data_IF_525690379234
#
_entry.id   IF_525690379234
#
_cell.length_a   1.000
_cell.length_b   1.000
_cell.length_c   1.000
_cell.angle_alpha   90.00
_cell.angle_beta   90.00
_cell.angle_gamma   90.00
#
_symmetry.space_group_name_H-M   'P 1'
#
loop_
_entity.id
_entity.type
_entity.pdbx_description
1 polymer ?
#
# COMPACT_ATOMS: atom_id res chain seq x y z
N UNK A 1 -5.41 40.18 -15.76
CA UNK A 1 -4.32 38.55 -15.86
C UNK A 1 -4.96 37.21 -14.66
N UNK A 2 -6.10 37.72 -14.55
CA UNK A 2 -6.83 36.20 -13.89
C UNK A 2 -7.24 35.46 -14.63
N UNK A 3 -8.54 36.38 -15.69
CA UNK A 3 -9.45 35.93 -16.61
C UNK A 3 -8.60 34.87 -17.87
N UNK A 4 -7.48 36.17 -18.81
CA UNK A 4 -6.38 34.95 -19.49
C UNK A 4 -5.45 33.39 -19.29
N UNK A 5 -5.63 33.88 -17.67
CA UNK A 5 -4.61 32.46 -17.37
C UNK A 5 -5.31 31.40 -17.00
N UNK A 6 -6.79 31.43 -16.86
CA UNK A 6 -8.01 30.35 -16.87
C UNK A 6 -8.71 30.23 -17.85
N UNK A 7 -8.41 30.67 -18.98
CA UNK A 7 -8.96 31.03 -20.30
C UNK A 7 -8.08 29.64 -21.15
N UNK A 8 -6.87 30.35 -20.56
CA UNK A 8 -5.51 29.07 -21.14
C UNK A 8 -5.45 27.95 -20.66
N UNK A 9 -5.82 27.89 -19.72
CA UNK A 9 -5.47 26.32 -19.43
C UNK A 9 -7.19 25.89 -19.36
N UNK A 10 -8.19 26.38 -19.94
CA UNK A 10 -9.31 25.31 -20.20
C UNK A 10 -9.07 25.55 -22.20
N UNK A 11 -8.37 26.14 -22.80
CA UNK A 11 -8.21 25.87 -23.92
C UNK A 11 -6.79 25.68 -24.55
N UNK A 12 -5.63 25.55 -23.91
CA UNK A 12 -4.43 25.07 -24.05
C UNK A 12 -4.62 23.57 -24.41
N UNK A 13 -5.33 22.36 -23.81
CA UNK A 13 -5.38 21.55 -24.13
C UNK A 13 -5.85 21.00 -25.43
N UNK A 14 -7.19 21.53 -25.95
CA UNK A 14 -7.56 21.34 -27.10
C UNK A 14 -6.75 21.58 -28.59
N UNK A 15 -5.37 22.68 -27.77
CA UNK A 15 -4.51 23.00 -29.35
C UNK A 15 -3.57 22.33 -28.88
N UNK A 16 -3.45 21.66 -27.99
CA UNK A 16 -1.92 20.39 -28.24
C UNK A 16 -2.68 19.37 -29.25
N UNK A 17 -3.11 19.00 -28.97
CA UNK A 17 -3.81 18.13 -30.84
C UNK A 17 -3.16 18.78 -31.89
N UNK A 18 -4.10 19.79 -32.26
CA UNK A 18 -4.00 20.68 -33.29
C UNK A 18 -2.29 20.84 -33.34
N UNK A 19 -1.77 21.20 -32.64
CA UNK A 19 -0.76 21.84 -32.65
C UNK A 19 0.76 20.81 -33.03
N UNK A 20 0.36 19.72 -32.60
CA UNK A 20 1.09 18.36 -32.75
C UNK A 20 0.85 17.44 -34.05
N UNK A 21 -0.33 17.72 -34.47
CA UNK A 21 -0.52 16.40 -35.75
C UNK A 21 -0.45 17.42 -36.66
N UNK A 22 0.20 18.99 -36.84
CA UNK A 22 0.23 19.86 -37.68
C UNK A 22 1.62 20.17 -37.86
N UNK A 23 2.79 19.60 -36.58
CA UNK A 23 4.06 19.58 -36.91
C UNK A 23 4.44 20.97 -36.85
N UNK A 24 3.51 21.63 -35.90
CA UNK A 24 4.29 23.21 -35.89
C UNK A 24 4.71 23.86 -34.76
N UNK A 25 4.66 22.98 -33.41
CA UNK A 25 5.89 22.66 -32.44
C UNK A 25 6.45 21.34 -31.78
N UNK A 26 7.85 21.35 -31.98
CA UNK A 26 8.13 20.14 -31.43
C UNK A 26 7.84 20.38 -29.93
N UNK A 27 7.62 18.30 -29.80
CA UNK A 27 7.03 18.27 -28.39
C UNK A 27 7.70 18.45 -27.33
N UNK A 28 8.88 18.79 -27.73
CA UNK A 28 10.02 19.26 -26.32
C UNK A 28 9.61 20.86 -26.09
N UNK A 29 9.08 21.78 -26.87
CA UNK A 29 9.06 23.27 -26.73
C UNK A 29 7.72 23.28 -26.13
N UNK A 30 6.89 22.68 -26.63
CA UNK A 30 5.41 22.71 -26.09
C UNK A 30 5.46 22.08 -24.63
N UNK A 31 6.42 20.99 -23.73
CA UNK A 31 6.44 20.51 -22.96
C UNK A 31 7.14 21.56 -22.33
N UNK A 32 8.04 22.19 -22.43
CA UNK A 32 8.82 23.34 -21.72
C UNK A 32 8.23 24.13 -21.74
N UNK A 33 7.09 24.90 -22.20
CA UNK A 33 6.00 25.94 -22.40
C UNK A 33 4.58 25.64 -20.98
N UNK A 34 4.20 24.56 -21.05
CA UNK A 34 3.64 23.99 -20.04
C UNK A 34 3.93 23.85 -18.96
N UNK A 35 5.76 22.94 -18.75
CA UNK A 35 5.87 23.40 -17.66
C UNK A 35 6.52 24.68 -16.42
N UNK A 36 5.93 26.05 -17.57
CA UNK A 36 6.74 27.22 -16.99
C UNK A 36 5.40 27.96 -16.63
N UNK A 37 4.14 27.17 -17.36
CA UNK A 37 2.75 27.36 -16.86
C UNK A 37 2.43 27.02 -15.72
N UNK A 38 2.61 25.48 -15.51
CA UNK A 38 2.42 24.71 -14.44
C UNK A 38 3.42 25.17 -12.61
N UNK A 39 4.58 25.83 -13.38
CA UNK A 39 5.53 26.92 -12.43
C UNK A 39 4.68 28.22 -11.43
N UNK A 40 4.48 28.63 -12.63
CA UNK A 40 4.04 29.99 -12.59
C UNK A 40 2.63 29.79 -11.74
N UNK A 41 1.73 29.04 -12.55
CA UNK A 41 0.46 29.00 -11.73
C UNK A 41 0.43 28.38 -10.02
N UNK A 42 1.40 27.66 -9.50
CA UNK A 42 1.33 27.15 -8.63
C UNK A 42 2.03 28.04 -7.28
N UNK A 43 2.07 29.43 -8.05
CA UNK A 43 2.88 30.70 -6.91
C UNK A 43 1.76 31.22 -6.68
N UNK A 44 0.55 31.57 -7.16
CA UNK A 44 -0.26 33.01 -7.06
C UNK A 44 -1.50 32.55 -6.52
N UNK A 45 -2.33 31.57 -6.77
CA UNK A 45 -3.63 31.24 -6.55
C UNK A 45 -4.25 30.30 -5.49
N UNK A 46 -5.35 30.74 -4.60
CA UNK A 46 -5.87 30.61 -3.67
C UNK A 46 -6.74 29.35 -4.36
N UNK A 47 -7.37 29.35 -5.49
CA UNK A 47 -7.99 28.41 -6.13
C UNK A 47 -7.31 27.35 -7.01
N UNK A 48 -6.45 26.57 -6.64
CA UNK A 48 -5.45 25.81 -7.41
C UNK A 48 -5.85 24.95 -8.25
N UNK A 49 -7.34 24.07 -7.48
CA UNK A 49 -7.86 22.72 -7.20
C UNK A 49 -8.55 22.61 -8.70
N UNK A 50 -9.79 23.90 -9.00
CA UNK A 50 -10.67 23.96 -9.66
C UNK A 50 -10.45 23.68 -11.46
N UNK A 51 -8.95 24.24 -11.51
CA UNK A 51 -8.67 24.40 -12.79
C UNK A 51 -7.29 23.80 -13.23
N UNK A 52 -6.59 23.75 -12.12
CA UNK A 52 -5.13 23.22 -12.61
C UNK A 52 -5.19 21.55 -12.71
N UNK A 53 -5.81 21.02 -11.65
CA UNK A 53 -6.19 19.56 -11.72
C UNK A 53 -6.02 18.80 -12.66
N UNK A 54 -7.94 19.66 -13.15
CA UNK A 54 -8.50 19.28 -14.43
C UNK A 54 -7.76 18.88 -15.64
N UNK A 55 -6.95 20.24 -15.50
CA UNK A 55 -5.98 20.43 -16.42
C UNK A 55 -4.61 19.56 -16.50
N UNK A 56 -4.24 19.31 -15.74
CA UNK A 56 -3.29 18.03 -15.70
C UNK A 56 -3.71 16.62 -16.00
N UNK A 57 -4.85 16.37 -15.31
CA UNK A 57 -5.31 15.23 -16.29
C UNK A 57 -5.95 15.27 -18.02
N UNK A 58 -6.31 16.24 -18.49
CA UNK A 58 -6.39 16.44 -19.79
C UNK A 58 -5.22 16.69 -20.41
N UNK A 59 -3.92 17.35 -19.83
CA UNK A 59 -2.63 17.00 -20.69
C UNK A 59 -2.40 15.55 -20.14
N UNK A 60 -2.28 15.17 -19.09
CA UNK A 60 -2.13 13.15 -18.81
C UNK A 60 -2.60 12.48 -20.01
N UNK A 61 -3.66 12.57 -20.52
CA UNK A 61 -4.49 12.04 -21.36
C UNK A 61 -3.86 12.66 -23.08
N UNK A 62 -3.31 13.72 -22.90
CA UNK A 62 -3.32 13.97 -24.24
C UNK A 62 -1.87 13.18 -25.01
N UNK A 63 -1.53 13.69 -26.42
CA UNK A 63 -0.21 13.14 -27.52
C UNK A 63 1.19 13.28 -26.82
N UNK A 64 0.99 14.63 -26.05
CA UNK A 64 1.73 15.20 -25.69
C UNK A 64 2.54 14.58 -24.27
N UNK A 65 1.89 13.92 -23.48
CA UNK A 65 2.21 12.59 -22.42
C UNK A 65 3.01 11.28 -23.32
N UNK A 66 2.52 11.02 -24.00
CA UNK A 66 2.97 9.97 -25.22
C UNK A 66 4.41 10.00 -25.68
N UNK A 67 4.97 11.30 -26.11
CA UNK A 67 6.89 10.70 -26.26
C UNK A 67 7.22 11.38 -24.74
N UNK A 68 8.62 10.82 -24.95
CA UNK A 68 9.11 10.18 -23.61
C UNK A 68 9.78 11.35 -23.47
N UNK A 69 10.45 12.39 -24.18
CA UNK A 69 11.05 13.84 -24.00
C UNK A 69 10.32 14.73 -23.39
N UNK A 70 9.53 14.65 -23.81
CA UNK A 70 8.13 15.90 -23.21
C UNK A 70 8.01 15.23 -21.27
N UNK A 71 7.44 13.74 -21.62
CA UNK A 71 6.86 13.09 -20.38
C UNK A 71 8.18 13.38 -19.65
N UNK A 72 9.50 13.45 -19.88
CA UNK A 72 10.29 12.94 -18.72
C UNK A 72 10.33 14.47 -18.01
N UNK A 73 10.04 15.34 -18.47
CA UNK A 73 10.35 16.84 -18.17
C UNK A 73 9.32 17.36 -16.90
N UNK A 74 8.28 16.44 -17.53
CA UNK A 74 6.56 16.89 -17.04
C UNK A 74 6.32 15.68 -15.79
N UNK A 75 7.04 15.07 -15.73
CA UNK A 75 5.97 13.87 -14.70
C UNK A 75 6.32 13.95 -13.47
N UNK A 76 7.51 14.38 -12.99
CA UNK A 76 8.34 14.85 -11.74
C UNK A 76 7.03 15.73 -10.92
N UNK A 77 7.18 17.09 -11.76
CA UNK A 77 6.23 18.75 -11.33
C UNK A 77 4.93 17.89 -11.11
N UNK A 78 4.51 17.34 -12.02
CA UNK A 78 2.99 16.84 -11.80
C UNK A 78 2.73 15.66 -10.63
N UNK A 79 2.90 15.17 -10.95
CA UNK A 79 3.39 13.97 -9.38
C UNK A 79 3.26 14.96 -8.22
N UNK A 80 4.55 15.90 -8.03
CA UNK A 80 4.17 16.83 -7.15
C UNK A 80 3.38 17.57 -6.55
N UNK A 81 2.46 18.25 -7.99
CA UNK A 81 1.53 19.09 -7.94
C UNK A 81 0.61 18.51 -6.91
N UNK A 82 -0.31 17.15 -7.45
CA UNK A 82 -1.07 16.35 -7.39
C UNK A 82 -0.87 15.64 -6.02
N UNK A 83 0.62 15.22 -5.38
CA UNK A 83 0.75 14.90 -4.53
C UNK A 83 0.31 16.59 -2.94
N UNK A 84 1.30 17.33 -3.28
CA UNK A 84 0.71 18.40 -2.52
C UNK A 84 -0.70 18.66 -2.06
N UNK A 85 -1.95 18.41 -2.94
CA UNK A 85 -3.25 18.34 -2.63
C UNK A 85 -3.15 17.00 -1.48
N UNK A 86 -2.72 16.45 -1.72
CA UNK A 86 -3.64 15.29 -0.51
C UNK A 86 -2.44 15.14 0.54
N UNK A 87 -1.80 15.78 0.62
CA UNK A 87 -0.81 15.34 1.98
C UNK A 87 -1.39 16.42 3.14
N UNK A 88 -1.82 16.02 4.33
CA UNK A 88 -2.56 17.05 5.42
C UNK A 88 -1.52 17.58 5.66
N UNK A 89 -1.94 18.97 5.88
CA UNK A 89 -0.96 20.10 6.15
C UNK A 89 -0.57 19.40 7.88
N UNK A 90 0.96 19.13 7.65
CA UNK A 90 1.92 18.92 8.79
C UNK A 90 1.87 18.18 10.26
N UNK A 91 1.20 16.90 9.99
CA UNK A 91 0.72 16.13 10.86
C UNK A 91 1.75 16.15 11.37
N UNK A 92 1.91 16.51 13.44
CA UNK A 92 2.86 16.18 14.27
C UNK A 92 2.81 14.16 14.06
N UNK A 93 4.56 13.85 13.52
CA UNK A 93 5.16 12.48 13.70
C UNK A 93 4.57 11.86 15.03
N UNK A 94 4.84 12.98 16.46
CA UNK A 94 4.21 12.33 17.09
C UNK A 94 2.53 12.19 17.83
N UNK A 95 1.66 12.35 16.60
CA UNK A 95 0.18 11.82 16.97
C UNK A 95 0.03 10.85 16.19
N UNK A 96 0.84 10.00 14.93
CA UNK A 96 0.50 9.06 14.29
C UNK A 96 1.36 8.13 15.25
N UNK A 97 2.46 8.76 15.95
CA UNK A 97 3.12 7.18 16.81
C UNK A 97 1.74 7.15 17.98
N UNK A 98 1.70 7.93 18.17
CA UNK A 98 0.50 7.95 19.49
C UNK A 98 -0.83 7.12 19.39
N UNK A 99 -1.60 7.19 17.66
CA UNK A 99 -2.17 6.28 16.81
C UNK A 99 -2.01 5.58 16.17
N UNK A 100 -0.82 4.98 16.37
CA UNK A 100 -0.55 3.45 15.93
C UNK A 100 -0.11 2.90 17.15
N UNK A 101 0.33 3.19 18.25
CA UNK A 101 0.59 2.50 19.41
C UNK A 101 -0.93 2.91 19.78
N UNK A 102 -1.67 3.35 20.30
CA UNK A 102 -3.30 3.02 20.14
C UNK A 102 -3.74 1.59 19.44
N UNK A 103 -3.36 1.92 18.12
CA UNK A 103 -3.41 0.76 17.34
C UNK A 103 -3.39 -0.47 17.73
N UNK A 104 -2.13 -0.35 18.15
CA UNK A 104 -1.06 -1.56 18.21
C UNK A 104 -1.87 -2.61 19.96
N UNK A 105 -2.50 -1.87 20.49
CA UNK A 105 -3.09 -2.87 21.84
C UNK A 105 -4.49 -3.61 21.20
N UNK A 106 -4.93 -2.98 20.01
CA UNK A 106 -5.99 -3.50 19.17
C UNK A 106 -6.05 -4.93 18.16
N UNK A 107 -5.46 -6.37 18.73
CA UNK A 107 -5.66 -7.12 17.91
C UNK A 107 -6.90 -7.70 18.77
N UNK A 108 -7.37 -7.49 19.74
CA UNK A 108 -8.21 -7.61 20.34
C UNK A 108 -9.92 -7.28 20.44
N UNK A 109 -9.74 -5.96 20.95
CA UNK A 109 -10.98 -5.04 20.75
C UNK A 109 -11.74 -4.68 19.09
N UNK A 110 -12.81 -4.50 19.41
CA UNK A 110 -13.88 -3.88 18.53
C UNK A 110 -13.07 -2.82 18.04
N UNK A 111 -13.18 -2.45 17.10
CA UNK A 111 -12.38 -1.27 16.54
C UNK A 111 -13.63 0.07 16.91
N UNK A 112 -13.55 0.68 17.93
CA UNK A 112 -14.13 1.94 17.98
C UNK A 112 -14.29 2.56 16.93
N UNK A 113 -15.54 3.36 16.77
CA UNK A 113 -15.58 3.95 15.36
C UNK A 113 -15.36 5.54 16.43
N UNK A 114 -14.17 6.16 16.19
CA UNK A 114 -13.76 7.34 16.78
C UNK A 114 -14.11 8.21 15.57
N UNK A 115 -14.95 9.09 15.65
CA UNK A 115 -15.56 9.91 15.07
C UNK A 115 -14.24 10.96 13.73
N UNK A 116 -13.85 10.20 13.03
CA UNK A 116 -12.63 11.42 12.24
C UNK A 116 -13.36 12.03 11.23
N UNK A 117 -13.45 13.70 12.46
CA UNK A 117 -13.39 14.69 11.91
C UNK A 117 -12.49 15.37 11.09
N UNK A 118 -12.83 15.84 9.72
CA UNK A 118 -12.63 15.95 8.77
C UNK A 118 -11.02 17.02 8.45
N UNK A 119 -9.97 16.36 8.69
CA UNK A 119 -9.09 17.05 8.49
C UNK A 119 -8.52 17.32 7.27
N UNK A 120 -9.03 16.94 6.20
CA UNK A 120 -8.86 17.38 4.77
C UNK A 120 -9.64 18.85 4.83
N UNK A 121 -8.53 20.23 4.89
CA UNK A 121 -9.49 21.70 4.35
C UNK A 121 -9.97 21.42 2.79
N UNK A 122 -10.02 20.75 2.17
CA UNK A 122 -10.92 20.63 1.26
C UNK A 122 -10.44 18.70 0.01
N UNK A 123 -11.76 17.74 0.54
CA UNK A 123 -11.81 16.86 0.38
C UNK A 123 -11.97 16.56 -1.34
N UNK A 124 -12.78 17.00 -1.99
CA UNK A 124 -12.89 17.44 -3.18
C UNK A 124 -11.67 16.94 -4.27
N UNK A 125 -10.45 18.10 -3.75
CA UNK A 125 -9.57 18.42 -4.35
C UNK A 125 -8.62 16.85 -4.21
N UNK A 126 -8.81 16.10 -3.11
CA UNK A 126 -7.78 15.12 -2.65
C UNK A 126 -8.28 14.39 -4.02
N UNK A 127 -9.69 13.89 -3.90
CA UNK A 127 -10.52 12.75 -4.86
C UNK A 127 -10.36 12.78 -6.41
N UNK A 128 -9.63 14.39 -6.56
CA UNK A 128 -9.55 14.64 -7.67
C UNK A 128 -8.16 14.15 -8.38
N UNK A 129 -7.26 14.48 -7.20
CA UNK A 129 -6.12 14.38 -7.85
C UNK A 129 -5.58 13.03 -7.36
N UNK A 130 -6.82 12.19 -6.66
CA UNK A 130 -6.36 10.80 -6.62
C UNK A 130 -6.31 9.62 -7.44
N UNK A 131 -7.70 10.21 -8.41
CA UNK A 131 -8.13 9.78 -9.83
C UNK A 131 -7.06 10.06 -10.99
N UNK A 132 -6.60 11.31 -11.19
CA UNK A 132 -5.83 11.54 -11.89
C UNK A 132 -4.03 10.51 -12.06
N UNK A 133 -3.97 10.54 -10.81
CA UNK A 133 -2.84 9.61 -10.52
C UNK A 133 -3.19 8.30 -10.70
N UNK A 134 -4.54 8.39 -10.19
CA UNK A 134 -4.63 6.37 -11.44
C UNK A 134 -4.72 5.79 -12.19
N UNK A 135 -5.41 7.36 -12.99
CA UNK A 135 -5.58 7.46 -14.61
C UNK A 135 -3.58 7.44 -15.09
N UNK A 136 -2.70 8.36 -14.50
CA UNK A 136 -1.69 8.32 -14.43
C UNK A 136 -0.82 6.57 -14.56
N UNK A 137 -0.83 6.26 -13.69
CA UNK A 137 -0.41 5.25 -13.66
C UNK A 137 -0.77 3.75 -14.55
N UNK A 138 -2.43 3.81 -15.00
CA UNK A 138 -2.96 3.01 -15.55
C UNK A 138 -2.31 3.51 -17.00
N UNK A 139 -2.34 4.76 -17.42
CA UNK A 139 -2.01 4.89 -18.75
C UNK A 139 -0.70 4.60 -19.47
N UNK A 140 0.45 4.85 -18.33
CA UNK A 140 1.82 4.71 -18.40
C UNK A 140 2.48 3.12 -18.16
N UNK A 141 1.57 2.52 -17.07
CA UNK A 141 1.85 0.96 -16.90
C UNK A 141 0.52 0.31 -16.85
N UNK A 142 0.12 -0.14 -17.91
CA UNK A 142 -0.87 -0.96 -18.33
C UNK A 142 -1.16 -2.32 -18.14
N UNK A 143 -1.73 -3.26 -17.83
CA UNK A 143 -1.88 -4.84 -17.99
C UNK A 143 -1.75 -5.46 -18.74
N UNK A 144 -1.94 -4.94 -20.42
CA UNK A 144 -2.05 -5.46 -21.42
C UNK A 144 -0.43 -4.79 -22.41
N UNK A 145 -0.09 -6.27 -22.96
CA UNK A 145 1.00 -5.80 -23.51
C UNK A 145 1.16 -5.78 -24.94
N UNK A 146 -0.40 -4.74 -25.03
CA UNK A 146 -0.58 -4.94 -26.42
C UNK A 146 -0.32 -2.88 -26.80
N UNK A 147 0.01 -2.46 -25.69
CA UNK A 147 0.22 -1.58 -26.33
C UNK A 147 2.00 -0.91 -26.64
N UNK A 148 1.77 0.30 -28.13
CA UNK A 148 2.52 1.10 -28.47
C UNK A 148 3.83 0.90 -27.50
N UNK A 149 5.05 0.15 -27.38
CA UNK A 149 6.26 0.68 -26.62
C UNK A 149 6.63 2.04 -26.92
N UNK A 150 6.63 3.04 -27.45
CA UNK A 150 7.19 4.43 -27.73
C UNK A 150 5.93 4.86 -26.74
N UNK A 151 5.18 4.84 -26.09
CA UNK A 151 3.72 5.69 -24.80
C UNK A 151 4.00 4.44 -23.78
N UNK A 152 4.94 3.72 -23.68
CA UNK A 152 4.96 2.80 -22.18
C UNK A 152 5.75 3.58 -21.35
N UNK A 153 5.44 3.65 -20.00
CA UNK A 153 6.15 4.17 -19.03
C UNK A 153 7.22 3.61 -19.01
N UNK A 154 8.73 4.03 -18.49
CA UNK A 154 10.47 3.47 -18.46
C UNK A 154 10.07 2.84 -17.20
N UNK A 155 10.87 1.61 -16.67
CA UNK A 155 11.35 1.55 -15.32
C UNK A 155 11.50 2.64 -14.20
N UNK A 156 12.40 3.83 -14.97
CA UNK A 156 12.90 4.96 -13.98
C UNK A 156 11.77 6.06 -13.66
N UNK A 157 10.90 5.88 -14.85
CA UNK A 157 9.99 7.04 -14.47
C UNK A 157 8.63 6.16 -13.53
N UNK A 158 8.74 4.70 -13.45
CA UNK A 158 7.62 4.04 -12.05
C UNK A 158 8.44 4.40 -11.43
N UNK A 159 9.98 4.08 -10.86
CA UNK A 159 10.57 4.46 -9.83
C UNK A 159 10.62 5.76 -9.29
N UNK A 160 10.38 7.05 -10.31
CA UNK A 160 10.16 8.43 -9.60
C UNK A 160 8.91 7.86 -8.89
N UNK A 161 7.94 7.99 -9.69
CA UNK A 161 6.26 8.02 -9.30
C UNK A 161 6.50 7.08 -8.07
N UNK A 162 7.12 5.83 -7.71
CA UNK A 162 6.99 5.32 -6.58
C UNK A 162 7.47 5.98 -5.55
N UNK A 163 8.64 6.34 -5.78
CA UNK A 163 9.04 6.91 -4.77
C UNK A 163 8.71 7.85 -4.05
N UNK A 164 7.66 8.96 -4.61
CA UNK A 164 6.67 10.15 -4.11
C UNK A 164 5.86 9.72 -3.95
N UNK A 165 4.61 8.47 -4.43
CA UNK A 165 3.64 8.52 -4.23
C UNK A 165 3.41 7.63 -3.09
N UNK A 166 4.24 6.78 -2.67
CA UNK A 166 4.30 5.58 -2.43
C UNK A 166 3.48 5.55 -0.75
N UNK A 167 4.65 6.26 0.15
CA UNK A 167 4.64 6.82 1.89
C UNK A 167 3.10 7.35 2.15
N UNK A 168 3.46 8.69 0.47
CA UNK A 168 2.40 9.88 1.01
C UNK A 168 0.41 9.31 0.87
N UNK A 169 0.87 8.25 -0.23
CA UNK A 169 -0.65 7.93 -0.70
C UNK A 169 -1.22 6.62 0.77
N UNK A 170 0.03 5.83 1.36
CA UNK A 170 -0.29 4.99 2.79
C UNK A 170 -0.77 6.22 3.81
N UNK A 171 0.20 7.15 4.00
CA UNK A 171 -0.53 7.94 5.03
C UNK A 171 -1.15 8.84 5.08
N UNK A 172 -1.70 9.14 4.09
CA UNK A 172 -3.86 9.44 3.52
C UNK A 172 -4.21 8.41 3.69
N UNK A 173 -4.22 7.42 3.25
CA UNK A 173 -5.46 5.85 3.42
C UNK A 173 -5.44 5.98 4.57
N UNK A 174 -4.01 6.09 5.78
CA UNK A 174 -4.73 5.49 6.88
C UNK A 174 -5.03 6.14 7.86
N UNK A 175 -4.82 7.77 7.69
CA UNK A 175 -5.59 9.01 8.46
C UNK A 175 -6.87 9.13 7.48
N UNK A 176 -7.57 8.92 6.66
CA UNK A 176 -9.16 9.33 5.87
C UNK A 176 -9.46 7.67 6.15
N UNK A 177 -9.14 6.63 6.51
CA UNK A 177 -9.81 5.49 6.03
C UNK A 177 -10.96 5.06 6.54
N UNK A 178 -11.44 6.38 7.59
CA UNK A 178 -13.15 6.30 7.56
C UNK A 178 -13.90 7.62 6.80
N UNK A 179 -13.28 8.25 6.03
CA UNK A 179 -14.33 9.08 5.68
C UNK A 179 -14.94 8.75 3.79
N UNK A 180 -16.05 8.12 4.10
CA UNK A 180 -16.66 7.34 2.94
C UNK A 180 -16.37 8.01 1.41
N UNK A 181 -16.50 9.43 1.44
CA UNK A 181 -16.33 10.28 0.15
C UNK A 181 -15.13 9.69 -0.71
N UNK A 182 -13.82 9.69 0.30
CA UNK A 182 -12.33 9.75 0.04
C UNK A 182 -11.72 8.28 0.03
N UNK A 183 -12.90 7.47 0.38
CA UNK A 183 -12.17 6.04 1.41
C UNK A 183 -11.84 5.47 -0.28
N UNK A 184 -12.68 5.35 -1.54
CA UNK A 184 -12.80 4.78 -2.75
C UNK A 184 -11.51 5.08 -3.61
N UNK A 185 -11.84 6.59 -4.12
CA UNK A 185 -10.54 6.90 -5.15
C UNK A 185 -9.12 6.76 -4.34
N UNK A 186 -8.89 6.74 -2.95
CA UNK A 186 -7.81 6.59 -2.64
C UNK A 186 -6.88 5.27 -2.43
N UNK A 187 -8.28 4.01 -2.19
CA UNK A 187 -7.91 3.09 -2.18
C UNK A 187 -7.71 2.22 -3.79
N UNK A 188 -8.48 2.89 -4.87
CA UNK A 188 -8.01 2.59 -6.10
C UNK A 188 -6.47 2.63 -6.34
N UNK A 189 -6.15 4.14 -5.70
CA UNK A 189 -4.88 4.96 -6.32
C UNK A 189 -3.80 3.92 -5.79
N UNK A 190 -3.95 3.37 -4.49
CA UNK A 190 -3.36 2.96 -3.47
C UNK A 190 -3.14 1.29 -4.60
N UNK A 191 -3.88 0.86 -4.59
CA UNK A 191 -4.11 -0.64 -5.16
C UNK A 191 -3.69 -0.48 -6.38
N UNK A 192 -3.27 0.33 -7.42
CA UNK A 192 -3.09 0.74 -8.46
C UNK A 192 -1.07 0.76 -8.83
N UNK A 193 -0.57 1.19 -7.45
CA UNK A 193 0.56 2.18 -7.11
C UNK A 193 1.36 0.26 -6.73
N UNK A 194 0.86 -0.30 -5.53
CA UNK A 194 0.70 -1.46 -5.62
C UNK A 194 1.41 -2.57 -6.15
N UNK A 195 0.02 -2.83 -7.22
CA UNK A 195 0.22 -3.81 -7.85
C UNK A 195 1.17 -3.27 -9.16
N UNK A 196 1.63 -2.67 -9.77
CA UNK A 196 3.12 -1.97 -10.16
C UNK A 196 4.34 -2.44 -9.70
N UNK A 197 4.09 -2.20 -8.19
CA UNK A 197 5.34 -2.76 -7.21
C UNK A 197 6.35 -4.36 -8.00
N UNK A 198 7.55 -4.20 -7.94
CA UNK A 198 7.86 -5.56 -8.28
C UNK A 198 8.90 -5.68 -7.13
N UNK A 199 9.33 -6.82 -6.95
CA UNK A 199 10.66 -6.97 -5.93
C UNK A 199 11.94 -6.22 -5.85
N UNK A 200 12.19 -5.90 -7.11
CA UNK A 200 13.24 -5.13 -7.96
C UNK A 200 13.17 -3.36 -6.78
N UNK A 201 11.72 -3.19 -7.34
CA UNK A 201 11.09 -1.62 -6.76
C UNK A 201 11.18 -1.42 -5.20
N UNK A 202 10.44 -2.22 -5.06
CA UNK A 202 10.49 -2.57 -3.49
C UNK A 202 11.75 -2.53 -2.93
N UNK A 203 12.81 -3.59 -3.09
CA UNK A 203 14.26 -3.01 -2.88
C UNK A 203 14.96 -1.25 -2.95
N UNK A 204 14.89 -1.49 -4.33
CA UNK A 204 15.00 -0.26 -4.40
C UNK A 204 14.63 1.04 -3.61
N UNK A 205 13.35 1.05 -3.02
CA UNK A 205 12.59 1.59 -2.64
C UNK A 205 13.01 1.71 -1.33
N UNK A 206 13.15 0.78 -0.70
CA UNK A 206 14.07 1.43 0.90
C UNK A 206 15.51 0.84 0.35
N UNK A 207 16.15 1.03 -0.32
CA UNK A 207 17.54 0.66 -0.06
C UNK A 207 17.86 2.46 -0.04
N UNK A 208 16.98 3.89 -0.55
CA UNK A 208 17.09 4.94 -1.16
C UNK A 208 16.53 5.76 0.32
N UNK A 209 16.17 4.87 1.88
CA UNK A 209 15.98 5.71 2.86
C UNK A 209 16.95 5.69 3.94
N UNK A 210 17.94 6.47 4.00
CA UNK A 210 18.55 6.51 4.43
C UNK A 210 19.04 6.05 6.11
N UNK A 211 18.18 6.84 6.85
CA UNK A 211 17.97 5.97 8.10
C UNK A 211 16.91 4.90 7.96
N UNK A 212 17.65 4.04 9.12
CA UNK A 212 17.23 2.62 9.82
C UNK A 212 15.59 3.23 10.17
N UNK A 213 15.30 4.19 11.34
CA UNK A 213 14.17 4.42 11.55
C UNK A 213 13.46 4.86 10.28
N UNK A 214 13.81 5.38 9.47
CA UNK A 214 12.72 5.86 8.33
C UNK A 214 11.98 4.48 7.66
N UNK A 215 13.25 3.47 7.36
CA UNK A 215 12.89 2.27 6.76
C UNK A 215 11.28 1.55 7.60
N UNK A 216 11.72 1.08 9.18
CA UNK A 216 11.48 0.69 9.74
C UNK A 216 9.56 1.42 9.76
N UNK A 217 9.44 2.64 9.85
CA UNK A 217 8.29 3.66 10.01
C UNK A 217 7.65 3.10 9.09
N UNK A 218 7.86 3.16 7.76
CA UNK A 218 7.61 3.17 6.21
C UNK A 218 6.94 1.65 6.00
N UNK A 219 8.16 0.25 6.78
CA UNK A 219 7.30 -0.59 6.37
C UNK A 219 6.22 -0.84 7.36
N UNK A 220 6.33 -0.84 8.30
CA UNK A 220 5.29 -0.23 9.88
C UNK A 220 3.92 0.15 9.23
N UNK A 221 4.22 1.39 8.39
CA UNK A 221 3.13 2.03 7.69
C UNK A 221 1.90 1.45 6.77
N UNK A 222 3.05 0.49 6.30
CA UNK A 222 2.32 -0.44 5.20
C UNK A 222 1.91 -1.58 5.83
N UNK A 223 2.21 -2.29 6.62
CA UNK A 223 1.67 -3.61 7.03
C UNK A 223 1.03 -3.08 7.96
N UNK A 224 0.39 -1.86 8.29
CA UNK A 224 -0.95 -1.38 9.81
C UNK A 224 -2.12 -1.29 8.88
N UNK A 225 -1.44 -0.35 7.29
CA UNK A 225 -2.39 -0.32 6.42
C UNK A 225 -2.81 -1.49 5.69
N UNK A 226 -2.34 -2.17 5.78
CA UNK A 226 -2.85 -3.43 5.03
C UNK A 226 -4.04 -4.17 5.79
N UNK A 227 -3.36 -4.66 7.48
CA UNK A 227 -4.63 -4.77 7.96
C UNK A 227 -5.15 -4.09 8.54
N UNK A 228 -5.61 -2.73 8.41
CA UNK A 228 -6.25 -1.79 8.70
C UNK A 228 -7.61 -2.56 6.87
N UNK A 229 -6.75 -1.93 6.24
CA UNK A 229 -7.89 -2.26 4.84
C UNK A 229 -8.50 -4.32 4.66
N UNK A 230 -7.94 -4.91 5.07
CA UNK A 230 -8.52 -6.31 5.76
C UNK A 230 -9.58 -6.08 6.31
N UNK A 231 -9.46 -5.52 7.16
CA UNK A 231 -10.59 -4.81 8.27
C UNK A 231 -12.00 -4.36 7.80
N UNK A 232 -11.36 -3.24 7.35
CA UNK A 232 -12.07 -2.32 6.78
C UNK A 232 -12.38 -1.76 5.27
N UNK A 233 -12.27 -3.16 4.42
CA UNK A 233 -12.23 -3.18 3.28
C UNK A 233 -13.11 -1.85 2.17
N UNK A 234 -13.14 -1.07 1.69
CA UNK A 234 -14.20 0.23 0.94
C UNK A 234 -15.24 -1.12 0.26
N UNK A 235 -14.47 -2.16 -0.43
CA UNK A 235 -15.33 -3.09 -1.15
C UNK A 235 -16.72 -3.55 -0.43
N UNK A 236 -17.78 -3.99 -1.25
CA UNK A 236 -19.11 -4.87 -0.71
C UNK A 236 -18.85 -6.13 -0.23
N UNK A 237 -19.27 -7.08 1.36
CA UNK A 237 -19.00 -8.44 1.01
C UNK A 237 -19.22 -9.39 -0.54
N UNK A 238 -20.27 -8.64 -0.99
CA UNK A 238 -21.13 -8.87 -2.65
C UNK A 238 -19.26 -9.20 -3.27
N UNK A 239 -19.05 -8.28 -3.39
CA UNK A 239 -17.71 -8.33 -4.49
C UNK A 239 -16.69 -8.61 -3.80
N UNK A 240 -16.89 -9.91 -3.90
CA UNK A 240 -15.26 -11.01 -3.36
C UNK A 240 -14.33 -10.75 -4.43
N UNK A 241 -14.55 -11.15 -5.61
CA UNK A 241 -13.64 -10.94 -6.71
C UNK A 241 -12.82 -9.33 -6.32
N UNK A 242 -12.77 -8.54 -6.04
CA UNK A 242 -12.37 -7.07 -5.89
C UNK A 242 -11.59 -7.59 -4.62
N UNK A 243 -12.12 -7.87 -3.60
CA UNK A 243 -11.61 -8.04 -2.06
C UNK A 243 -10.41 -9.27 -2.20
N UNK A 244 -10.80 -10.77 -3.04
CA UNK A 244 -9.68 -11.47 -3.40
C UNK A 244 -8.46 -10.83 -4.07
N UNK A 245 -9.18 -9.87 -5.41
CA UNK A 245 -7.34 -8.99 -5.93
C UNK A 245 -6.65 -8.28 -5.37
N UNK A 246 -7.54 -7.43 -4.56
CA UNK A 246 -6.63 -6.46 -3.24
C UNK A 246 -5.93 -7.50 -2.08
N UNK A 247 -6.02 -8.91 -1.97
CA UNK A 247 -5.30 -9.40 -0.90
C UNK A 247 -4.39 -10.23 -1.71
N UNK A 248 -4.39 -10.50 -3.18
CA UNK A 248 -3.85 -11.17 -3.67
C UNK A 248 -2.64 -10.18 -3.71
N UNK A 249 -2.67 -8.41 -4.07
CA UNK A 249 -1.68 -7.83 -4.27
C UNK A 249 -1.26 -7.53 -2.82
N UNK A 250 -2.02 -7.28 -1.46
CA UNK A 250 -1.14 -7.46 0.06
C UNK A 250 -0.05 -8.82 -0.18
N UNK A 251 -0.81 -9.75 -0.24
CA UNK A 251 -0.05 -10.88 -0.24
C UNK A 251 1.62 -11.10 -1.07
N UNK A 252 1.11 -10.32 -2.15
CA UNK A 252 2.33 -10.02 -2.92
C UNK A 252 3.27 -8.84 -2.20
N UNK A 253 3.11 -8.14 -1.67
CA UNK A 253 3.68 -7.09 -1.22
C UNK A 253 4.29 -7.38 0.21
N UNK A 254 3.70 -8.47 1.07
CA UNK A 254 4.12 -8.90 2.25
C UNK A 254 4.88 -10.03 2.20
N UNK A 255 5.48 -10.92 0.84
CA UNK A 255 6.43 -11.01 0.99
C UNK A 255 7.48 -10.44 0.80
N UNK A 256 7.33 -9.28 0.35
CA UNK A 256 8.58 -8.46 -0.60
C UNK A 256 8.78 -8.39 1.38
N UNK A 257 8.18 -7.43 1.43
CA UNK A 257 8.63 -7.14 3.41
C UNK A 257 8.95 -8.06 4.14
N UNK A 258 8.43 -9.10 3.65
CA UNK A 258 9.02 -10.07 4.75
C UNK A 258 10.43 -11.39 4.28
N UNK A 259 10.75 -10.78 3.07
CA UNK A 259 12.40 -11.13 2.71
C UNK A 259 13.05 -10.01 2.86
N UNK A 260 13.09 -8.56 2.87
CA UNK A 260 13.45 -7.67 3.01
C UNK A 260 13.48 -7.29 4.31
N UNK A 261 12.78 -7.58 5.19
CA UNK A 261 13.00 -8.05 6.96
C UNK A 261 14.25 -8.91 7.20
N UNK A 262 14.17 -10.52 6.88
CA UNK A 262 14.61 -11.21 6.30
C UNK A 262 16.21 -10.83 6.24
N UNK A 263 16.21 -10.14 5.16
CA UNK A 263 17.79 -9.59 5.27
C UNK A 263 18.28 -8.27 5.63
N UNK A 264 17.78 -7.35 5.84
CA UNK A 264 17.79 -6.55 6.89
C UNK A 264 18.09 -6.12 7.89
N UNK A 265 17.23 -7.24 8.83
CA UNK A 265 16.89 -7.08 10.38
C UNK A 265 17.16 -8.12 11.08
N UNK A 266 17.56 -9.02 10.50
CA UNK A 266 17.60 -10.33 11.03
C UNK A 266 19.18 -10.55 11.81
N UNK A 267 20.09 -9.77 11.18
CA UNK A 267 21.17 -9.41 12.61
C UNK A 267 20.80 -8.49 13.81
N UNK A 268 21.29 -9.32 14.91
CA UNK A 268 21.26 -8.89 15.81
C UNK A 268 21.33 -7.53 16.77
N UNK A 269 22.46 -7.18 15.60
CA UNK A 269 22.93 -5.61 15.73
C UNK A 269 21.82 -4.42 15.30
N UNK A 270 20.98 -5.11 14.51
CA UNK A 270 19.67 -4.36 13.45
C UNK A 270 18.33 -5.11 14.07
N UNK A 271 18.27 -5.75 14.88
CA UNK A 271 17.07 -6.25 15.18
C UNK A 271 16.18 -5.48 15.45
N UNK A 272 14.56 -5.34 15.29
CA UNK A 272 13.66 -4.66 15.46
C UNK A 272 12.20 -5.82 15.80
N UNK A 273 12.45 -6.29 17.07
CA UNK A 273 11.29 -7.27 17.67
C UNK A 273 9.45 -6.69 17.05
N UNK A 274 9.47 -5.46 17.99
CA UNK A 274 8.35 -4.84 16.91
C UNK A 274 7.95 -4.88 15.28
N UNK A 275 8.87 -4.57 14.59
CA UNK A 275 8.53 -4.95 12.91
C UNK A 275 8.31 -6.17 12.85
N UNK A 276 9.35 -7.25 13.19
CA UNK A 276 8.99 -8.76 13.22
C UNK A 276 7.75 -9.16 13.30
N UNK A 277 7.23 -8.79 14.67
CA UNK A 277 5.71 -9.03 15.26
C UNK A 277 5.14 -8.50 14.20
N UNK A 278 4.56 -7.21 13.62
CA UNK A 278 3.85 -5.97 13.09
C UNK A 278 3.71 -7.25 11.36
N UNK A 279 5.09 -7.37 10.77
CA UNK A 279 4.87 -8.57 9.27
C UNK A 279 4.49 -9.95 10.01
N UNK A 280 4.52 -10.68 11.47
CA UNK A 280 4.02 -12.00 11.75
C UNK A 280 2.24 -11.54 11.56
N UNK A 281 1.88 -10.47 12.70
CA UNK A 281 0.30 -10.14 12.29
C UNK A 281 -0.24 -9.74 11.13
N UNK A 282 0.34 -9.51 10.29
CA UNK A 282 -0.07 -9.05 9.27
C UNK A 282 -0.39 -10.38 8.34
N UNK A 283 0.52 -11.18 8.48
CA UNK A 283 0.30 -12.73 8.11
C UNK A 283 -0.78 -13.34 8.80
N UNK A 284 -0.63 -13.32 10.61
CA UNK A 284 -1.87 -13.77 10.84
C UNK A 284 -3.45 -13.43 10.10
N UNK A 285 -3.70 -12.40 10.03
CA UNK A 285 -4.65 -10.66 9.48
C UNK A 285 -4.93 -11.75 8.24
N UNK A 286 -4.25 -11.88 7.29
CA UNK A 286 -4.58 -12.49 5.94
C UNK A 286 -5.06 -13.59 5.84
N UNK A 287 -4.33 -14.68 7.37
CA UNK A 287 -4.91 -16.26 6.88
C UNK A 287 -6.20 -16.29 7.63
N UNK A 288 -6.56 -15.31 8.90
CA UNK A 288 -8.04 -14.92 9.34
C UNK A 288 -9.21 -14.24 8.44
N UNK A 289 -8.49 -13.66 7.93
CA UNK A 289 -9.54 -13.18 6.56
C UNK A 289 -10.16 -14.38 5.58
N UNK A 290 -8.82 -15.08 5.09
CA UNK A 290 -9.16 -15.94 4.17
C UNK A 290 -9.92 -17.10 4.57
N UNK A 291 -9.68 -17.10 6.21
CA UNK A 291 -10.47 -18.09 7.16
C UNK A 291 -12.16 -17.70 7.14
N UNK A 292 -12.72 -16.63 7.38
CA UNK A 292 -13.17 -16.20 7.72
C UNK A 292 -14.36 -15.98 6.59
N UNK A 293 -13.86 -16.14 5.32
CA UNK A 293 -14.71 -15.49 3.87
C UNK A 293 -15.36 -16.64 4.02
N UNK A 294 -16.67 -16.50 3.98
CA UNK A 294 -17.74 -18.04 4.12
C UNK A 294 -17.56 -18.94 2.59
N UNK A 295 -17.04 -19.08 2.07
CA UNK A 295 -16.36 -19.70 0.55
C UNK A 295 -16.43 -21.17 1.11
N UNK A 296 -16.28 -21.56 2.53
CA UNK A 296 -15.78 -23.00 2.92
C UNK A 296 -17.25 -23.53 3.55
N UNK A 297 -18.61 -22.83 3.64
CA UNK A 297 -19.68 -23.33 4.09
C UNK A 297 -20.42 -24.04 2.74
N UNK A 298 -20.73 -25.52 2.98
CA UNK A 298 -21.23 -26.15 2.32
C UNK A 298 -22.18 -25.81 1.23
N UNK A 299 -22.30 -25.61 0.05
CA UNK A 299 -22.95 -25.80 -0.58
C UNK A 299 -21.94 -26.21 -2.41
N UNK A 300 -21.92 -27.69 -2.46
CA UNK A 300 -21.42 -28.12 -3.86
C UNK A 300 -22.58 -27.05 -4.91
N UNK A 301 -22.09 -26.47 -6.28
CA UNK A 301 -22.92 -26.92 -7.31
C UNK A 301 -22.45 -25.84 -8.05
N UNK A 302 -21.56 -24.48 -7.56
CA UNK A 302 -21.27 -23.65 -8.83
C UNK A 302 -19.60 -23.62 -9.58
N UNK A 303 -19.23 -24.17 -11.07
CA UNK A 303 -17.74 -24.03 -10.90
C UNK A 303 -17.44 -23.06 -10.68
N UNK A 304 -17.59 -21.56 -10.38
CA UNK A 304 -16.99 -20.13 -10.16
C UNK A 304 -16.79 -20.62 -8.33
N UNK A 305 -17.07 -21.15 -7.55
CA UNK A 305 -16.86 -20.79 -5.88
C UNK A 305 -16.00 -21.61 -5.67
N UNK A 306 -15.39 -23.38 -6.75
CA UNK A 306 -14.25 -23.78 -7.27
C UNK A 306 -13.40 -23.22 -7.11
N UNK A 307 -13.11 -22.11 -7.90
CA UNK A 307 -11.49 -21.33 -8.16
C UNK A 307 -11.27 -20.46 -6.78
N UNK A 308 -12.20 -19.82 -6.60
CA UNK A 308 -12.31 -19.33 -5.70
C UNK A 308 -11.91 -19.98 -4.48
N UNK A 309 -12.74 -21.01 -3.81
CA UNK A 309 -12.02 -22.00 -2.40
C UNK A 309 -10.75 -22.56 -3.10
N UNK A 310 -10.00 -22.46 -4.27
CA UNK A 310 -8.79 -22.48 -4.62
C UNK A 310 -8.02 -21.49 -4.48
N UNK A 311 -8.21 -20.28 -4.85
CA UNK A 311 -7.46 -19.14 -4.23
C UNK A 311 -7.32 -18.61 -3.26
N UNK A 312 -8.72 -18.69 -2.24
CA UNK A 312 -8.46 -18.30 -0.51
C UNK A 312 -7.34 -19.30 -0.30
N UNK A 313 -7.68 -20.78 -0.71
CA UNK A 313 -6.58 -21.67 -0.17
C UNK A 313 -5.31 -21.63 -0.59
N UNK A 314 -4.98 -20.81 -0.96
CA UNK A 314 -3.77 -20.82 -1.93
C UNK A 314 -3.11 -19.19 -1.01
N UNK A 315 -4.08 -18.81 -0.76
CA UNK A 315 -3.33 -17.30 -0.33
C UNK A 315 -3.31 -17.60 1.37
N UNK A 316 -4.42 -18.38 1.61
CA UNK A 316 -3.33 -19.07 2.89
C UNK A 316 -2.20 -19.94 2.93
N UNK A 317 -2.19 -20.56 2.21
CA UNK A 317 -1.04 -21.79 2.27
C UNK A 317 -0.03 -20.56 1.97
N UNK A 318 0.55 -19.80 1.46
CA UNK A 318 1.00 -19.04 0.90
C UNK A 318 1.56 -18.04 2.22
N UNK A 319 0.57 -17.68 3.02
CA UNK A 319 0.62 -16.48 3.86
C UNK A 319 1.32 -17.35 5.44
N UNK A 320 0.73 -18.87 5.36
CA UNK A 320 0.91 -19.57 6.03
C UNK A 320 3.21 -19.89 6.42
N UNK A 321 3.06 -20.31 4.42
CA UNK A 321 4.67 -20.20 4.99
C UNK A 321 5.64 -19.24 4.75
N UNK A 322 4.90 -17.87 4.87
CA UNK A 322 5.69 -16.71 4.90
C UNK A 322 5.77 -16.76 6.46
N UNK A 323 4.66 -16.83 7.35
CA UNK A 323 4.69 -17.10 9.02
C UNK A 323 5.46 -18.06 8.98
N UNK A 324 6.17 -19.23 8.95
CA UNK A 324 6.86 -20.26 9.51
C UNK A 324 8.41 -19.27 8.93
N UNK A 325 8.76 -19.00 7.56
CA UNK A 325 10.07 -18.78 7.03
C UNK A 325 10.17 -17.70 8.32
N UNK A 326 9.60 -16.79 8.87
CA UNK A 326 9.62 -15.80 9.68
C UNK A 326 10.23 -16.18 11.22
N UNK A 327 9.19 -17.15 11.58
CA UNK A 327 9.31 -18.22 12.74
C UNK A 327 10.77 -18.55 12.87
N UNK A 328 10.95 -19.01 11.66
CA UNK A 328 12.41 -20.12 11.92
C UNK A 328 13.57 -19.44 11.46
N UNK A 329 13.35 -17.93 10.74
CA UNK A 329 14.48 -17.03 10.67
C UNK A 329 14.89 -16.41 12.17
N UNK A 330 14.22 -16.60 13.14
CA UNK A 330 14.18 -15.52 14.15
C UNK A 330 15.73 -16.73 15.12
N UNK A 331 16.82 -16.00 16.06
CA UNK A 331 17.11 -16.60 16.74
C UNK A 331 16.45 -17.36 17.81
N UNK A 332 16.98 -18.08 18.49
CA UNK A 332 16.55 -18.79 19.64
C UNK A 332 16.20 -17.47 20.99
N UNK A 333 16.71 -16.73 21.13
CA UNK A 333 17.09 -15.54 22.05
C UNK A 333 15.52 -14.71 21.76
N UNK A 334 15.60 -14.21 20.40
CA UNK A 334 14.51 -13.58 20.14
C UNK A 334 13.32 -14.09 19.43
N UNK A 335 12.98 -15.38 19.42
CA UNK A 335 12.34 -16.20 19.70
C UNK A 335 11.80 -15.95 21.08
N UNK A 336 12.11 -16.01 22.08
CA UNK A 336 11.64 -16.14 23.59
C UNK A 336 11.27 -14.56 23.97
N UNK A 337 11.71 -13.84 23.32
CA UNK A 337 11.11 -12.71 23.25
C UNK A 337 9.54 -11.91 22.49
N UNK A 338 9.83 -12.86 21.54
CA UNK A 338 8.49 -12.35 20.98
C UNK A 338 7.20 -13.63 20.92
N UNK A 339 7.94 -14.63 21.59
CA UNK A 339 6.75 -15.91 21.81
C UNK A 339 5.66 -15.56 22.72
N UNK A 340 5.75 -14.48 23.74
CA UNK A 340 4.49 -14.37 24.38
C UNK A 340 3.26 -13.34 23.79
N UNK A 341 3.65 -12.67 22.63
CA UNK A 341 2.90 -12.06 21.86
C UNK A 341 2.38 -12.63 20.49
N UNK A 342 3.10 -13.77 19.95
CA UNK A 342 2.75 -14.78 19.29
C UNK A 342 2.39 -15.82 19.61
N UNK A 343 2.07 -16.38 20.62
CA UNK A 343 0.97 -17.31 21.15
C UNK A 343 -0.37 -16.78 21.15
N UNK A 344 -0.77 -16.48 21.41
CA UNK A 344 -2.47 -16.02 21.16
C UNK A 344 -2.88 -16.03 19.92
N UNK A 345 -2.35 -14.96 19.14
CA UNK A 345 -2.99 -14.86 17.72
C UNK A 345 -2.42 -16.23 16.65
N UNK A 346 -1.95 -17.31 17.63
CA UNK A 346 -1.50 -18.25 16.60
C UNK A 346 -2.67 -19.13 17.13
N UNK A 347 -3.03 -19.71 18.39
CA UNK A 347 -4.19 -20.22 19.01
C UNK A 347 -5.40 -20.11 18.17
N UNK A 348 -5.64 -18.72 18.25
CA UNK A 348 -6.78 -17.94 17.03
C UNK A 348 -6.77 -18.86 15.71
N UNK A 349 -5.82 -18.55 15.26
CA UNK A 349 -5.93 -19.41 13.90
C UNK A 349 -5.94 -21.19 14.28
N UNK A 350 -5.45 -21.81 15.08
CA UNK A 350 -5.60 -22.84 15.03
C UNK A 350 -7.06 -22.84 15.31
N UNK A 351 -8.16 -22.42 16.46
CA UNK A 351 -9.41 -22.40 16.16
C UNK A 351 -10.24 -22.62 14.76
N UNK A 352 -9.74 -21.96 13.76
CA UNK A 352 -10.29 -22.15 12.48
C UNK A 352 -10.21 -23.05 12.18
N UNK A 353 -11.90 -23.09 11.28
CA UNK A 353 -12.44 -24.52 10.52
C UNK A 353 -11.31 -24.92 9.61
N UNK A 354 -10.33 -24.77 9.67
CA UNK A 354 -9.47 -25.41 8.04
C UNK A 354 -8.49 -26.48 8.74
N UNK A 355 -8.17 -27.57 8.92
CA UNK A 355 -7.38 -28.63 9.22
C UNK A 355 -6.32 -28.56 8.92
N UNK A 356 -6.34 -28.16 7.27
CA UNK A 356 -5.09 -27.53 6.57
C UNK A 356 -4.13 -26.58 7.35
N UNK A 357 -4.80 -25.69 7.55
CA UNK A 357 -4.38 -24.51 7.61
C UNK A 357 -3.31 -24.97 9.57
N UNK A 358 -4.49 -25.83 10.25
CA UNK A 358 -3.78 -25.91 11.67
C UNK A 358 -2.87 -27.07 11.71
N UNK A 359 -2.56 -27.96 10.54
CA UNK A 359 -1.45 -28.79 10.42
C UNK A 359 -0.54 -27.94 9.37
N UNK A 360 -0.08 -26.96 9.04
CA UNK A 360 0.65 -26.18 8.75
C UNK A 360 1.09 -25.20 9.56
N UNK A 361 0.25 -25.06 10.95
CA UNK A 361 0.91 -24.01 11.79
C UNK A 361 1.88 -24.63 12.72
N UNK A 362 0.97 -26.07 12.83
CA UNK A 362 2.11 -27.37 13.62
C UNK A 362 2.78 -27.13 14.57
N UNK A 363 4.71 -26.99 13.10
CA UNK A 363 5.43 -26.61 13.38
C UNK A 363 6.02 -25.70 14.12
N UNK A 364 5.67 -24.59 14.06
CA UNK A 364 5.82 -23.60 14.91
C UNK A 364 5.34 -23.88 16.35
N UNK A 365 4.44 -24.61 16.77
CA UNK A 365 3.71 -25.17 17.98
C UNK A 365 4.62 -25.79 18.85
N UNK A 366 5.06 -26.91 17.90
CA UNK A 366 6.05 -27.44 18.12
C UNK A 366 7.56 -27.23 18.72
N UNK A 367 7.70 -25.95 17.33
CA UNK A 367 9.14 -25.20 17.51
C UNK A 367 9.07 -24.23 19.24
N UNK A 368 8.07 -23.57 19.26
CA UNK A 368 7.52 -22.83 20.54
C UNK A 368 8.19 -23.86 21.58
N UNK A 369 7.13 -24.46 21.83
CA UNK A 369 7.18 -26.03 22.77
C UNK A 369 8.97 -26.79 23.48
N UNK A 370 9.69 -26.64 22.18
CA UNK A 370 10.87 -27.25 22.19
C UNK A 370 11.41 -26.07 22.48
N UNK A 371 11.49 -24.81 22.25
CA UNK A 371 12.40 -23.23 22.69
C UNK A 371 12.27 -23.49 23.98
N UNK A 372 10.77 -23.26 24.65
CA UNK A 372 10.70 -23.29 25.83
C UNK A 372 11.30 -24.90 26.98
N UNK A 373 11.29 -25.91 26.47
CA UNK A 373 12.16 -26.74 26.99
C UNK A 373 13.39 -26.58 27.02
N UNK A 374 14.22 -26.07 26.19
CA UNK A 374 15.53 -25.92 26.02
C UNK A 374 15.84 -25.28 27.30
N UNK A 375 14.94 -23.57 27.50
CA UNK A 375 14.92 -22.53 28.54
C UNK A 375 14.92 -23.30 29.45
N UNK A 376 14.24 -24.64 30.05
CA UNK A 376 13.44 -24.85 31.50
C UNK A 376 14.98 -25.07 32.05
N UNK A 377 16.19 -25.83 31.29
CA UNK A 377 17.20 -26.40 31.80
C UNK A 377 18.16 -25.45 31.88
N UNK A 378 17.98 -24.03 31.64
CA UNK A 378 19.10 -22.61 31.82
C UNK A 378 18.52 -21.51 32.74
N UNK A 379 16.97 -21.38 32.39
CA UNK A 379 16.63 -20.66 33.82
C UNK A 379 14.85 -20.51 34.24
N UNK A 380 14.54 -20.22 35.41
CA UNK A 380 13.58 -20.36 35.85
C UNK A 380 12.25 -19.81 35.53
N UNK A 381 10.84 -20.16 35.58
CA UNK A 381 9.83 -19.83 34.94
C UNK A 381 9.03 -18.44 35.15
N UNK A 382 8.65 -17.36 34.04
CA UNK A 382 7.31 -16.68 34.08
C UNK A 382 6.68 -17.02 33.57
N UNK A 383 6.24 -17.32 31.92
CA UNK A 383 5.74 -17.26 30.84
C UNK A 383 4.68 -17.98 30.59
N UNK A 384 4.12 -19.48 30.64
CA UNK A 384 3.37 -20.47 30.51
C UNK A 384 2.68 -20.62 31.91
N UNK A 385 2.70 -20.24 33.28
CA UNK A 385 1.93 -20.46 34.63
C UNK A 385 0.98 -19.22 34.30
N UNK A 386 1.54 -18.28 33.82
CA UNK A 386 0.21 -17.04 33.36
C UNK A 386 -1.17 -17.36 32.32
N UNK A 387 -0.61 -17.65 31.53
CA UNK A 387 -1.92 -18.30 30.42
C UNK A 387 -3.29 -19.16 30.90
N UNK A 388 -2.86 -19.77 31.96
CA UNK A 388 -3.79 -20.96 32.58
C UNK A 388 -4.47 -20.28 34.11
#
# INVERSE_FOLDING_TARGET
MRKHRNVLLKYLPLLISTLLENCICASINLANFVKIIVSNVSASITSHYEELIPFLGTIINSELFSDFKSRSLLLEQFVDQLLSQMQPPSINRENNQKNILQRRASITAVFVEENCQSLSNQPEAVEISAKILTELIERLFPHQKGANFGQMGTSSELELILQKTLRPVIQTMVTLLGDPQLQRPLHSLLLAILDKLSAQHFSKYFSKLEHTLNKIDALSEMLHMFRDLLSRCPAPKEWSQIRLTQTKIFLKILRFSSAYLQHEFSSEINFSGQLWLECMYSCVAVIKWACLEKVFSRQKRDNRRSYLNRDYYNICKISVRILLSLWHSLSPDQKIQLMPEMISPLIELSLCNNSHIRLLITPIFFDILYTEYFIQNTKTLITLQKLF
#
